data_IF_742662067546
#
_entry.id   IF_742662067546
#
_cell.length_a   1.000
_cell.length_b   1.000
_cell.length_c   1.000
_cell.angle_alpha   90.00
_cell.angle_beta   90.00
_cell.angle_gamma   90.00
#
_symmetry.space_group_name_H-M   'P 1'
#
loop_
_entity.id
_entity.type
_entity.pdbx_description
1 polymer ?
#
# COMPACT_ATOMS: atom_id res chain seq x y z
N UNK A 1 -50.11 -4.19 -25.50
CA UNK A 1 -49.20 -3.58 -26.17
C UNK A 1 -48.13 -3.06 -24.81
N UNK A 2 -47.31 -4.03 -24.24
CA UNK A 2 -46.83 -3.48 -23.17
C UNK A 2 -45.37 -2.28 -23.72
N UNK A 3 -45.02 -1.71 -23.19
CA UNK A 3 -44.24 -0.72 -23.84
C UNK A 3 -43.16 -0.72 -23.81
N UNK A 4 -42.31 -0.54 -24.83
CA UNK A 4 -40.74 -0.90 -25.05
C UNK A 4 -39.53 -0.37 -24.14
N UNK A 5 -40.12 0.11 -22.87
CA UNK A 5 -39.34 1.43 -21.92
C UNK A 5 -39.01 0.90 -20.98
N UNK A 6 -38.61 -0.47 -20.66
CA UNK A 6 -38.10 -0.99 -19.13
C UNK A 6 -36.56 -1.35 -19.57
N UNK A 7 -35.92 -0.47 -20.88
CA UNK A 7 -34.56 -1.23 -20.85
C UNK A 7 -33.45 -0.90 -20.61
N UNK A 8 -33.27 0.98 -20.54
CA UNK A 8 -32.56 1.85 -20.20
C UNK A 8 -32.26 2.06 -19.05
N UNK A 9 -32.14 1.63 -18.19
CA UNK A 9 -32.36 1.48 -16.25
C UNK A 9 -31.06 0.96 -16.17
N UNK A 10 -30.74 -0.27 -16.32
CA UNK A 10 -29.67 -1.08 -16.20
C UNK A 10 -27.87 -0.76 -17.34
N UNK A 11 -27.93 -0.08 -18.12
CA UNK A 11 -27.03 0.36 -18.36
C UNK A 11 -25.83 1.28 -17.45
N UNK A 12 -26.75 2.09 -16.84
CA UNK A 12 -25.52 3.27 -15.99
C UNK A 12 -25.17 2.36 -14.73
N UNK A 13 -25.68 1.49 -14.27
CA UNK A 13 -24.97 0.26 -13.39
C UNK A 13 -23.63 0.06 -13.73
N UNK A 14 -23.23 -0.30 -14.95
CA UNK A 14 -21.79 -1.01 -15.36
C UNK A 14 -20.99 0.14 -15.55
N UNK A 15 -21.38 1.78 -16.19
CA UNK A 15 -20.27 2.85 -15.98
C UNK A 15 -19.00 2.65 -14.77
N UNK A 16 -19.44 2.27 -13.50
CA UNK A 16 -18.67 2.41 -12.44
C UNK A 16 -18.36 0.69 -12.41
N UNK A 17 -17.69 0.54 -13.45
CA UNK A 17 -16.38 -0.35 -13.17
C UNK A 17 -15.01 0.43 -12.58
N UNK A 18 -15.18 0.66 -11.07
CA UNK A 18 -14.33 1.12 -9.92
C UNK A 18 -13.38 0.14 -10.20
N UNK A 19 -12.17 0.12 -11.00
CA UNK A 19 -10.80 -0.23 -10.54
C UNK A 19 -10.74 -0.18 -9.34
N UNK A 20 -11.57 -1.07 -8.21
CA UNK A 20 -11.61 -0.93 -6.85
C UNK A 20 -9.92 -1.31 -6.62
N UNK A 21 -9.23 -0.01 -6.46
CA UNK A 21 -8.19 0.37 -5.89
C UNK A 21 -7.56 -0.28 -4.89
N UNK A 22 -6.97 -1.45 -4.90
CA UNK A 22 -6.36 -2.36 -3.83
C UNK A 22 -6.28 -1.87 -2.19
N UNK A 23 -7.32 -2.35 -1.62
CA UNK A 23 -7.85 -1.92 -0.04
C UNK A 23 -6.16 -1.79 0.56
N UNK A 24 -5.37 -1.92 0.24
CA UNK A 24 -3.97 -1.79 0.68
C UNK A 24 -3.20 -0.98 0.37
N UNK A 25 -3.65 -0.46 -0.83
CA UNK A 25 -2.98 0.82 -1.30
C UNK A 25 -2.65 2.00 -0.36
N UNK A 26 -3.84 2.90 0.25
CA UNK A 26 -3.50 3.47 1.22
C UNK A 26 -3.08 3.16 2.35
N UNK A 27 -3.29 2.28 2.92
CA UNK A 27 -2.69 1.72 3.87
C UNK A 27 -0.89 1.61 3.81
N UNK A 28 -0.55 1.16 2.93
CA UNK A 28 0.96 0.56 2.28
C UNK A 28 1.31 2.23 1.86
N UNK A 29 0.70 3.02 1.73
CA UNK A 29 1.26 4.49 0.96
C UNK A 29 1.89 5.61 2.50
N UNK A 30 0.40 5.14 3.15
CA UNK A 30 0.85 5.70 4.78
C UNK A 30 1.60 5.23 5.60
N UNK A 31 2.29 3.91 5.30
CA UNK A 31 2.92 3.14 6.22
C UNK A 31 4.35 3.63 5.60
N UNK A 32 4.70 3.56 4.54
CA UNK A 32 6.05 4.04 3.19
C UNK A 32 6.26 5.47 3.85
N UNK A 33 5.24 6.56 3.57
CA UNK A 33 5.35 7.92 4.21
C UNK A 33 5.87 8.23 5.22
N UNK A 34 5.35 7.42 6.34
CA UNK A 34 5.72 7.92 7.62
C UNK A 34 7.08 6.76 7.91
N UNK A 35 7.64 5.96 7.09
CA UNK A 35 8.86 5.16 7.03
C UNK A 35 10.12 6.28 6.27
N UNK A 36 9.86 7.09 5.55
CA UNK A 36 10.30 7.95 4.52
C UNK A 36 10.50 9.78 5.87
N UNK A 37 9.44 9.76 6.44
CA UNK A 37 9.20 10.93 6.82
C UNK A 37 10.07 10.68 8.63
N UNK A 38 10.46 9.83 9.22
CA UNK A 38 10.96 9.17 10.40
C UNK A 38 12.06 8.96 10.48
N UNK A 39 12.87 9.82 8.99
CA UNK A 39 14.30 10.14 8.58
C UNK A 39 15.02 8.91 8.31
N UNK A 40 14.48 8.30 6.74
CA UNK A 40 15.16 7.07 6.32
C UNK A 40 16.49 7.08 6.00
N UNK A 41 17.63 6.83 5.84
CA UNK A 41 19.28 6.87 5.61
C UNK A 41 19.66 6.43 6.57
N UNK A 42 20.19 7.04 7.98
CA UNK A 42 21.69 7.19 8.52
C UNK A 42 20.68 6.16 9.65
N UNK A 43 19.64 6.19 9.89
CA UNK A 43 19.31 5.02 11.52
C UNK A 43 19.11 3.64 10.72
N UNK A 44 18.63 3.20 9.72
CA UNK A 44 18.48 1.44 9.69
C UNK A 44 19.59 0.70 9.24
N UNK A 45 20.84 1.33 8.58
CA UNK A 45 22.14 0.95 8.48
C UNK A 45 22.85 0.36 9.98
N UNK A 46 21.85 1.19 11.00
CA UNK A 46 22.53 0.74 12.36
C UNK A 46 21.95 -0.11 13.18
N UNK A 47 20.60 -0.44 12.29
CA UNK A 47 20.26 -1.88 12.85
C UNK A 47 20.33 -3.01 12.86
N UNK A 48 19.94 -3.85 13.80
CA UNK A 48 19.56 -5.15 13.48
C UNK A 48 18.75 -5.70 12.21
N UNK A 49 18.69 -6.82 11.44
CA UNK A 49 17.50 -6.98 10.99
C UNK A 49 16.40 -7.31 11.52
N UNK A 50 16.70 -7.88 12.36
CA UNK A 50 15.23 -8.16 13.27
C UNK A 50 14.66 -6.59 14.21
N UNK A 51 15.23 -5.41 14.11
CA UNK A 51 14.71 -4.04 14.63
C UNK A 51 14.12 -3.39 13.69
N UNK A 52 14.65 -4.07 12.66
CA UNK A 52 14.06 -3.40 10.57
C UNK A 52 12.50 -4.20 10.66
N UNK A 53 12.78 -4.98 11.04
CA UNK A 53 11.42 -6.14 10.78
C UNK A 53 10.03 -5.41 11.80
N UNK A 54 10.50 -5.59 13.39
CA UNK A 54 9.57 -4.68 14.03
C UNK A 54 9.63 -3.30 13.97
N UNK A 55 10.46 -2.84 13.54
CA UNK A 55 9.92 -1.25 12.49
C UNK A 55 8.85 -1.06 11.88
N UNK A 56 9.16 -1.69 10.77
CA UNK A 56 8.55 -1.88 9.28
C UNK A 56 6.95 -2.14 10.17
N UNK A 57 6.95 -3.56 11.05
CA UNK A 57 5.90 -3.79 11.43
C UNK A 57 4.75 -3.06 12.19
N UNK A 58 5.72 -2.46 13.01
CA UNK A 58 5.00 -1.40 13.55
C UNK A 58 4.16 -0.43 12.80
N UNK A 59 4.51 0.33 11.46
CA UNK A 59 4.45 1.17 10.86
C UNK A 59 3.58 0.66 9.88
N UNK A 60 3.07 -0.20 9.45
CA UNK A 60 2.48 -1.42 8.68
C UNK A 60 1.17 -1.58 9.40
N UNK A 61 0.96 -1.99 10.90
CA UNK A 61 0.28 -2.76 12.06
C UNK A 61 -0.63 -1.05 12.11
N UNK A 62 -0.04 0.40 12.07
CA UNK A 62 -0.66 1.09 12.45
C UNK A 62 -1.65 1.93 11.68
N UNK A 63 -1.19 1.23 9.99
CA UNK A 63 -2.24 1.94 9.08
C UNK A 63 -3.44 0.98 8.52
N UNK A 64 -2.75 -0.59 8.90
CA UNK A 64 -3.37 -1.32 8.23
C UNK A 64 -4.06 -2.40 9.75
N UNK A 65 -5.06 -2.25 10.02
CA UNK A 65 -5.89 -2.15 11.21
C UNK A 65 -6.30 -4.06 11.12
N UNK A 66 -5.52 -4.88 11.13
CA UNK A 66 -5.59 -6.49 11.66
C UNK A 66 -4.20 -7.47 11.13
N UNK A 67 -4.48 -8.15 12.30
CA UNK A 67 -3.52 -9.34 11.95
C UNK A 67 -3.80 -10.27 10.84
N UNK A 68 -4.41 -9.55 9.38
CA UNK A 68 -4.72 -10.12 8.33
C UNK A 68 -3.27 -10.87 7.56
N UNK A 69 -3.72 -12.25 6.49
CA UNK A 69 -2.80 -12.04 5.72
C UNK A 69 -1.89 -11.55 4.87
N UNK A 70 -2.91 -9.91 4.55
CA UNK A 70 -2.67 -9.44 3.61
C UNK A 70 -1.82 -8.28 4.23
N UNK A 71 -1.97 -7.72 5.61
CA UNK A 71 -0.65 -7.04 6.14
C UNK A 71 -0.14 -7.41 6.68
N UNK A 72 0.10 -8.73 6.62
CA UNK A 72 1.25 -9.28 7.22
C UNK A 72 2.09 -9.81 5.89
N UNK A 73 1.51 -9.97 4.58
CA UNK A 73 2.20 -10.04 3.46
C UNK A 73 2.81 -8.59 3.00
N UNK A 74 1.97 -7.64 3.48
CA UNK A 74 2.39 -6.15 3.38
C UNK A 74 3.96 -5.75 4.17
N UNK A 75 3.38 -6.45 5.24
CA UNK A 75 5.11 -6.12 5.91
C UNK A 75 6.44 -7.03 5.40
N UNK A 76 5.90 -8.02 4.94
CA UNK A 76 6.80 -8.85 4.47
C UNK A 76 7.20 -8.13 3.21
N UNK A 77 7.07 -7.79 2.32
CA UNK A 77 7.22 -7.25 0.84
C UNK A 77 8.04 -6.05 1.29
N UNK A 78 7.63 -5.16 2.08
CA UNK A 78 8.51 -3.74 2.46
C UNK A 78 9.42 -4.14 3.53
N UNK A 79 9.51 -5.06 3.84
CA UNK A 79 11.22 -5.66 4.69
C UNK A 79 11.65 -5.84 3.17
N UNK A 80 11.64 -6.52 2.15
CA UNK A 80 11.92 -7.30 1.09
C UNK A 80 12.77 -5.78 0.36
N UNK A 81 12.34 -4.78 0.64
CA UNK A 81 12.51 -3.58 0.34
C UNK A 81 13.07 -2.28 0.95
N UNK A 82 13.43 -2.65 1.83
CA UNK A 82 13.60 -1.84 2.86
C UNK A 82 14.53 -0.84 2.84
N UNK A 83 15.41 -1.24 2.17
CA UNK A 83 16.78 -0.79 1.28
C UNK A 83 16.78 0.38 0.61
N UNK A 84 15.60 0.01 -0.11
CA UNK A 84 14.99 0.96 -0.92
C UNK A 84 13.68 2.22 -1.12
N UNK A 85 13.17 1.59 0.51
CA UNK A 85 12.14 2.71 1.06
C UNK A 85 13.23 3.96 1.51
N UNK A 86 14.42 3.39 2.15
CA UNK A 86 15.78 4.24 2.99
C UNK A 86 16.35 5.09 1.98
N UNK A 87 15.95 4.31 0.69
CA UNK A 87 17.05 5.42 -0.21
C UNK A 87 16.35 6.88 -0.32
N UNK A 88 17.37 7.92 -0.32
CA UNK A 88 17.04 9.20 -0.85
C UNK A 88 16.35 9.70 -1.66
N UNK A 89 16.71 8.68 -2.81
CA UNK A 89 16.21 9.12 -4.27
C UNK A 89 14.45 9.47 -4.34
N UNK A 90 14.23 10.87 -4.94
CA UNK A 90 12.94 11.33 -4.92
C UNK A 90 12.36 10.74 -5.99
N UNK A 91 12.67 9.66 -6.31
CA UNK A 91 11.59 8.51 -7.45
C UNK A 91 11.01 7.71 -6.20
N UNK A 92 11.62 7.14 -5.53
CA UNK A 92 11.45 6.25 -4.36
C UNK A 92 9.68 6.92 -3.71
N UNK A 93 8.87 7.70 -4.26
CA UNK A 93 7.78 7.89 -3.55
C UNK A 93 7.25 6.64 -2.89
N UNK A 94 6.07 7.07 -1.82
CA UNK A 94 4.83 6.00 -1.65
C UNK A 94 4.31 5.44 -2.44
N UNK A 95 3.69 6.26 -3.57
CA UNK A 95 3.19 5.68 -4.48
C UNK A 95 4.14 4.90 -5.15
N UNK A 96 4.75 5.14 -5.95
CA UNK A 96 6.18 4.02 -6.38
C UNK A 96 6.40 3.10 -6.06
N UNK A 97 6.67 2.89 -4.34
CA UNK A 97 7.00 1.76 -3.90
C UNK A 97 5.89 0.75 -3.65
N UNK A 98 4.68 1.19 -3.19
CA UNK A 98 3.60 0.75 -3.25
C UNK A 98 2.83 -0.17 -4.37
N UNK A 99 3.09 0.61 -5.62
CA UNK A 99 3.09 -0.15 -7.04
C UNK A 99 4.49 -0.91 -7.39
N UNK A 100 5.01 -0.78 -6.75
CA UNK A 100 6.56 -2.01 -6.66
C UNK A 100 6.10 -3.26 -6.15
N UNK A 101 5.61 -3.04 -5.29
CA UNK A 101 5.07 -3.90 -4.43
C UNK A 101 3.58 -4.44 -4.45
N UNK A 102 3.18 -4.06 -5.64
CA UNK A 102 1.67 -5.13 -5.89
C UNK A 102 -0.10 -4.21 -5.17
N UNK A 103 0.59 -2.93 -4.28
CA UNK A 103 -0.52 -2.78 -3.03
C UNK A 103 -1.43 -1.58 -3.57
N UNK A 104 -0.37 -0.78 -4.96
CA UNK A 104 -1.16 0.17 -5.69
C UNK A 104 -1.08 -0.21 -6.85
N UNK A 105 -2.44 -0.18 -7.84
CA UNK A 105 -2.31 -0.59 -9.27
C UNK A 105 -4.10 -0.07 -10.05
#
# INVERSE_FOLDING_TARGET
MASFKTFILLLVAAANLCFAENPLCEPCKKAVAQMKADGGIAWMQNLSQQQINDYIKERVNKFCTADTKQCNKMTTDLIDIADIIDDDNSEHTPEVLCEFTYFCN
#
